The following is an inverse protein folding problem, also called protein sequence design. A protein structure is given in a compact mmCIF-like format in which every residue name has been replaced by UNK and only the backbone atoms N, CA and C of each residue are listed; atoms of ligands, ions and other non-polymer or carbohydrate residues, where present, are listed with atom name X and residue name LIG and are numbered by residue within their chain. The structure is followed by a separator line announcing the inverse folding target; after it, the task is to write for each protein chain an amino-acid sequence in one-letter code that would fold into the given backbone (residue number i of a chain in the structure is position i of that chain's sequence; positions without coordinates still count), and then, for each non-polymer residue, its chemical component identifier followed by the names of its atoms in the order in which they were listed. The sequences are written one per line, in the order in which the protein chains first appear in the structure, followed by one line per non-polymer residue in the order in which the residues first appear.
data_IF_110803183802
#
_entry.id   IF_110803183802
#
_cell.length_a   1.000
_cell.length_b   1.000
_cell.length_c   1.000
_cell.angle_alpha   90.00
_cell.angle_beta   90.00
_cell.angle_gamma   90.00
#
_symmetry.space_group_name_H-M   'P 1'
#
loop_
_entity.id
_entity.type
_entity.pdbx_description
1 polymer ?
#
# COMPACT_ATOMS: atom_id res chain seq x y z
N UNK A 1 20.03 9.74 16.13
CA UNK A 1 19.91 8.62 16.91
C UNK A 1 18.38 8.12 17.21
N UNK A 2 17.36 7.61 16.32
CA UNK A 2 16.11 7.52 16.50
C UNK A 2 15.85 6.09 15.71
N UNK A 3 15.05 5.67 16.97
CA UNK A 3 14.78 3.89 16.98
C UNK A 3 13.80 3.63 15.96
N UNK A 4 14.45 2.84 15.09
CA UNK A 4 13.44 2.65 14.24
C UNK A 4 12.60 0.95 15.17
N UNK A 5 11.18 1.64 15.02
CA UNK A 5 10.55 0.11 15.35
C UNK A 5 10.35 -0.95 14.70
N UNK A 6 11.26 -2.21 14.94
CA UNK A 6 11.52 -3.18 14.42
C UNK A 6 10.29 -4.41 14.89
N UNK A 7 9.34 -4.29 14.45
CA UNK A 7 8.59 -5.30 15.02
C UNK A 7 9.35 -6.74 14.37
N UNK A 8 9.53 -8.12 15.63
CA UNK A 8 9.92 -8.95 14.82
C UNK A 8 9.35 -9.66 13.47
N UNK A 9 10.13 -10.23 12.87
CA UNK A 9 9.84 -10.73 11.17
C UNK A 9 8.54 -12.03 11.79
N UNK A 10 7.72 -11.70 11.67
CA UNK A 10 6.72 -12.86 11.70
C UNK A 10 7.00 -13.67 10.56
N UNK A 11 6.83 -15.32 11.40
CA UNK A 11 7.14 -16.49 10.21
C UNK A 11 6.30 -15.92 8.88
N UNK A 12 6.73 -16.19 7.83
CA UNK A 12 6.26 -16.19 6.87
C UNK A 12 5.12 -16.98 6.71
N UNK A 13 4.33 -17.89 7.37
CA UNK A 13 3.42 -18.73 7.59
C UNK A 13 2.25 -18.05 8.03
N UNK A 14 2.57 -17.19 9.44
CA UNK A 14 1.89 -16.89 9.57
C UNK A 14 1.65 -15.63 9.60
N UNK A 15 2.06 -14.91 9.18
CA UNK A 15 1.72 -13.66 7.93
C UNK A 15 1.13 -13.87 6.59
N UNK A 16 0.75 -15.01 5.90
CA UNK A 16 0.18 -15.91 4.97
C UNK A 16 -1.12 -16.21 5.73
N UNK A 17 -1.62 -16.45 6.89
CA UNK A 17 -2.73 -16.62 7.62
C UNK A 17 -3.00 -15.57 8.09
N UNK A 18 -2.43 -14.33 8.49
CA UNK A 18 -3.07 -12.85 8.30
C UNK A 18 -3.82 -12.69 7.20
N UNK A 19 -3.00 -12.53 6.32
CA UNK A 19 -3.03 -12.10 4.73
C UNK A 19 -4.62 -12.99 4.41
N UNK A 20 -5.06 -14.05 4.35
CA UNK A 20 -5.65 -15.20 4.13
C UNK A 20 -7.17 -14.71 4.90
N UNK A 21 -7.05 -13.97 6.26
CA UNK A 21 -7.99 -13.81 7.31
C UNK A 21 -8.67 -12.24 7.02
N UNK A 22 -7.85 -11.50 6.61
CA UNK A 22 -8.05 -10.39 6.03
C UNK A 22 -8.90 -9.85 4.58
N UNK A 23 -8.33 -10.84 3.46
CA UNK A 23 -9.23 -11.54 2.15
C UNK A 23 -10.32 -11.68 2.19
N UNK A 24 -10.66 -12.63 3.61
CA UNK A 24 -11.44 -13.08 3.48
C UNK A 24 -13.35 -12.21 4.14
N UNK A 25 -12.58 -11.04 4.17
CA UNK A 25 -13.53 -10.07 4.22
C UNK A 25 -14.03 -9.91 3.08
N UNK A 26 -13.81 -10.37 1.95
CA UNK A 26 -14.04 -9.21 0.46
C UNK A 26 -13.59 -8.67 -0.25
N UNK A 27 -12.40 -8.17 0.16
CA UNK A 27 -11.28 -7.13 -0.24
C UNK A 27 -9.66 -7.53 -0.60
N UNK A 28 -8.89 -7.57 -1.63
CA UNK A 28 -7.89 -8.09 -1.83
C UNK A 28 -7.03 -7.15 -0.56
N UNK A 29 -6.05 -8.16 -0.12
CA UNK A 29 -4.66 -7.34 0.68
C UNK A 29 -3.94 -6.34 -0.14
N UNK A 30 -3.49 -7.19 -1.45
CA UNK A 30 -2.46 -6.52 -2.08
C UNK A 30 -3.13 -6.57 -3.47
N UNK A 31 -3.05 -5.38 -4.29
CA UNK A 31 -3.22 -5.14 -5.18
C UNK A 31 -1.83 -4.94 -6.17
N UNK A 32 -2.44 -5.26 -7.63
CA UNK A 32 -1.66 -5.02 -8.67
C UNK A 32 -1.72 -3.26 -9.49
N UNK A 33 -0.39 -2.66 -9.67
CA UNK A 33 -0.90 -1.58 -10.18
C UNK A 33 -1.62 -1.99 -11.65
N UNK A 34 -2.29 -0.83 -11.98
CA UNK A 34 -2.58 -1.74 -13.56
C UNK A 34 -1.54 -1.11 -14.62
N UNK A 35 -2.11 -1.90 -15.83
CA UNK A 35 -1.19 -1.53 -16.97
C UNK A 35 -1.48 -0.34 -17.63
N UNK A 36 -2.93 -0.29 -17.72
CA UNK A 36 -2.99 1.00 -18.35
C UNK A 36 -4.28 1.89 -17.50
N UNK A 37 -4.77 2.85 -17.62
CA UNK A 37 -5.49 3.62 -16.39
C UNK A 37 -5.07 3.45 -15.01
N UNK A 38 -6.44 3.48 -14.29
CA UNK A 38 -6.82 3.54 -13.09
C UNK A 38 -7.06 1.81 -12.36
N UNK A 39 -6.10 1.89 -10.82
CA UNK A 39 -6.50 1.04 -9.69
C UNK A 39 -8.26 0.94 -9.35
N UNK A 40 -8.56 -0.34 -9.42
CA UNK A 40 -9.91 -0.75 -9.49
C UNK A 40 -10.78 -0.24 -8.09
N UNK A 41 -10.04 0.06 -6.84
CA UNK A 41 -10.61 -0.08 -5.85
C UNK A 41 -9.60 1.25 -5.47
N UNK A 42 -9.52 1.85 -5.63
CA UNK A 42 -8.60 3.74 -5.45
C UNK A 42 -8.66 4.15 -6.52
N UNK A 43 -8.58 4.25 -8.00
CA UNK A 43 -9.15 4.67 -8.47
C UNK A 43 -7.37 5.88 -9.21
N UNK A 44 -6.60 5.23 -8.35
CA UNK A 44 -4.94 6.08 -8.08
C UNK A 44 -4.42 5.09 -9.30
N UNK A 45 -3.31 6.31 -10.42
CA UNK A 45 -2.96 5.96 -11.43
C UNK A 45 -1.85 5.03 -10.66
N UNK A 46 -0.58 4.65 -11.28
CA UNK A 46 0.21 4.05 -11.65
C UNK A 46 1.21 4.66 -11.41
N UNK A 47 1.26 5.96 -12.02
CA UNK A 47 2.47 6.90 -11.53
C UNK A 47 2.27 7.28 -10.30
N UNK A 48 0.92 7.38 -10.16
CA UNK A 48 0.32 7.85 -8.21
C UNK A 48 1.24 6.91 -7.17
N UNK A 49 0.59 5.52 -7.60
CA UNK A 49 0.73 4.38 -6.90
C UNK A 49 2.35 4.47 -6.51
N UNK A 50 3.32 4.67 -7.56
CA UNK A 50 4.88 4.66 -7.53
C UNK A 50 5.48 5.94 -6.60
N UNK A 51 5.11 6.73 -6.93
CA UNK A 51 5.11 7.95 -6.27
C UNK A 51 5.11 7.84 -4.65
N UNK A 52 3.79 7.48 -4.23
CA UNK A 52 3.77 7.55 -2.94
C UNK A 52 4.37 6.10 -2.26
N UNK A 53 4.09 5.21 -3.15
CA UNK A 53 5.54 4.03 -2.18
C UNK A 53 7.10 4.21 -2.41
N UNK A 54 7.58 4.89 -2.64
CA UNK A 54 8.62 5.67 -3.04
C UNK A 54 8.88 6.73 -1.95
N UNK A 55 7.88 7.47 -1.80
CA UNK A 55 7.65 8.61 -0.19
C UNK A 55 7.54 7.94 0.89
N UNK A 56 7.71 6.34 0.82
CA UNK A 56 6.73 5.83 1.97
C UNK A 56 5.75 5.80 2.55
N UNK A 57 4.69 7.11 1.82
CA UNK A 57 3.22 6.81 1.86
C UNK A 57 2.27 5.62 2.55
N UNK A 58 2.72 4.66 1.44
CA UNK A 58 2.22 3.35 1.41
C UNK A 58 2.39 2.47 1.27
N UNK A 59 2.41 1.16 2.21
CA UNK A 59 3.35 -0.22 2.11
C UNK A 59 3.06 -0.66 0.12
N UNK A 60 4.86 -1.23 -0.24
CA UNK A 60 4.40 -1.89 -1.38
C UNK A 60 5.41 -2.93 -1.32
N UNK A 61 5.51 -4.20 -1.78
CA UNK A 61 6.28 -4.98 -1.76
C UNK A 61 6.70 -5.36 -3.51
N UNK A 62 7.99 -5.59 -3.74
CA UNK A 62 8.24 -6.23 -5.10
C UNK A 62 8.73 -7.60 -5.58
N UNK A 63 7.76 -8.43 -5.88
CA UNK A 63 8.29 -10.13 -5.89
C UNK A 63 9.24 -10.03 -7.04
N UNK A 64 10.32 -10.01 -6.37
CA UNK A 64 11.73 -10.43 -7.74
C UNK A 64 12.58 -11.10 -6.81
N UNK A 65 13.00 -12.08 -7.90
CA UNK A 65 13.54 -13.35 -7.85
C UNK A 65 15.40 -12.34 -7.69
N UNK A 66 16.09 -13.21 -7.23
CA UNK A 66 17.79 -12.77 -7.34
C UNK A 66 18.49 -12.85 -8.29
N UNK A 67 18.78 -11.57 -8.97
CA UNK A 67 19.58 -11.54 -10.12
C UNK A 67 18.48 -11.05 -11.39
N UNK A 68 17.04 -10.91 -11.16
CA UNK A 68 16.42 -10.41 -12.42
C UNK A 68 15.80 -8.83 -12.25
N UNK A 69 16.43 -8.67 -13.27
CA UNK A 69 15.83 -6.74 -13.19
C UNK A 69 14.70 -6.63 -13.00
N UNK A 70 13.53 -7.11 -13.34
CA UNK A 70 12.16 -7.00 -13.53
C UNK A 70 11.65 -7.59 -12.39
N UNK A 71 10.36 -6.95 -11.74
CA UNK A 71 9.90 -7.98 -10.54
C UNK A 71 8.22 -7.81 -10.93
N UNK A 72 7.29 -8.30 -10.08
CA UNK A 72 6.40 -7.40 -10.19
C UNK A 72 6.02 -6.82 -8.80
N UNK A 73 5.59 -5.73 -8.80
CA UNK A 73 5.38 -4.86 -7.40
C UNK A 73 3.98 -4.51 -7.38
N UNK A 74 3.55 -5.08 -5.85
CA UNK A 74 2.02 -5.16 -5.02
C UNK A 74 2.03 -3.82 -4.04
N UNK A 75 0.88 -3.49 -4.13
CA UNK A 75 0.50 -2.30 -2.86
C UNK A 75 -0.49 -2.51 -2.62
N UNK A 76 -0.30 -2.31 -1.03
CA UNK A 76 -1.29 -3.38 -0.30
C UNK A 76 -2.51 -2.33 0.18
N UNK A 77 -3.56 -3.00 0.40
CA UNK A 77 -4.69 -1.76 -0.29
C UNK A 77 -5.00 -1.19 1.07
N UNK A 78 -5.25 -1.48 2.02
CA UNK A 78 -5.70 -1.04 3.70
C UNK A 78 -4.41 0.56 3.67
N UNK A 79 -2.82 0.27 3.31
CA UNK A 79 -2.35 1.24 3.66
C UNK A 79 -2.40 2.68 2.55
N UNK A 80 -2.92 1.99 1.54
CA UNK A 80 -3.88 3.01 -0.06
C UNK A 80 -4.94 3.46 0.59
N UNK A 81 -5.77 3.02 1.71
CA UNK A 81 -7.07 3.44 1.83
C UNK A 81 -6.53 4.21 2.94
N UNK A 82 -6.11 4.05 3.81
CA UNK A 82 -5.10 4.53 5.57
C UNK A 82 -4.65 6.10 4.59
N UNK A 83 -3.89 6.28 3.79
CA UNK A 83 -3.24 7.33 3.30
C UNK A 83 -4.73 8.08 2.86
N UNK A 84 -5.46 7.64 1.67
CA UNK A 84 -6.62 9.15 1.45
C UNK A 84 -7.50 9.25 2.09
N UNK A 85 -7.61 8.65 3.44
CA UNK A 85 -8.74 8.93 4.60
C UNK A 85 -7.68 10.14 5.59
N UNK A 86 -6.77 9.82 5.31
CA UNK A 86 -5.80 10.94 6.02
C UNK A 86 -5.84 12.45 5.20
N UNK A 87 -5.39 12.30 3.97
CA UNK A 87 -5.69 13.01 2.83
C UNK A 87 -7.11 14.07 3.48
N UNK A 88 -8.15 13.02 3.35
CA UNK A 88 -9.72 13.94 3.01
C UNK A 88 -9.68 14.48 4.97
N UNK A 89 -8.92 13.84 5.43
CA UNK A 89 -8.97 14.54 7.24
C UNK A 89 -8.33 16.39 7.08
N UNK A 90 -7.38 16.16 6.47
CA UNK A 90 -6.14 17.38 6.40
C UNK A 90 -7.07 18.34 5.32
N UNK A 91 -7.58 17.74 4.79
CA UNK A 91 -8.92 18.75 3.78
C UNK A 91 -9.85 19.39 4.14
N UNK A 92 -10.44 18.61 5.02
CA UNK A 92 -11.33 19.49 6.17
C UNK A 92 -11.17 20.29 7.13
N UNK A 93 -9.77 20.43 7.77
CA UNK A 93 -8.97 21.03 8.36
C UNK A 93 -8.74 22.41 7.93
N UNK A 94 -8.21 22.30 6.98
CA UNK A 94 -7.45 24.01 5.98
C UNK A 94 -8.70 24.31 5.65
N UNK A 95 -9.72 24.51 5.41
CA UNK A 95 -11.52 25.07 5.41
C UNK A 95 -11.65 25.90 6.88
N UNK A 96 -10.78 27.28 7.06
CA UNK A 96 -11.32 27.74 7.77
C UNK A 96 -12.03 29.25 6.90
N UNK A 97 -13.04 29.44 7.58
CA UNK A 97 -13.73 30.34 6.59
C UNK A 97 -12.79 32.08 6.59
N UNK A 98 -13.47 32.91 5.12
CA UNK A 98 -13.06 34.18 5.45
C UNK A 98 -14.03 34.70 5.50
#
# INVERSE_FOLDING_TARGET
MTANSTNPPVPARELAKQLLQEEAKGMPVWVRAPTDGHEHFTGLTRAKLYELAGKGHIRSVSLREPGKVKGCRLFNLQSMLDYIAKMEAQAGSDQSPA
#
